data_IF_694170188685
#
_entry.id   IF_694170188685
#
_cell.length_a   1.000
_cell.length_b   1.000
_cell.length_c   1.000
_cell.angle_alpha   90.00
_cell.angle_beta   90.00
_cell.angle_gamma   90.00
#
_symmetry.space_group_name_H-M   'P 1'
#
loop_
_entity.id
_entity.type
_entity.pdbx_description
1 polymer ?
#
# COMPACT_ATOMS: atom_id res chain seq x y z
N UNK A 1 18.94 4.33 -47.17
CA UNK A 1 19.76 5.30 -46.81
C UNK A 1 21.11 4.22 -45.57
N UNK A 2 21.65 4.07 -45.84
CA UNK A 2 23.29 3.48 -44.98
C UNK A 2 23.82 4.38 -44.47
N UNK A 3 23.91 4.64 -43.39
CA UNK A 3 25.02 5.24 -42.28
C UNK A 3 25.18 4.50 -40.69
N UNK A 4 25.72 3.80 -39.88
CA UNK A 4 27.44 3.66 -40.44
C UNK A 4 27.65 2.56 -39.57
N UNK A 5 28.56 2.01 -39.51
CA UNK A 5 29.55 1.40 -38.65
C UNK A 5 29.63 2.15 -37.37
N UNK A 6 29.15 1.39 -36.09
CA UNK A 6 29.84 2.35 -34.69
C UNK A 6 30.52 1.44 -34.51
N UNK A 7 31.78 1.38 -34.49
CA UNK A 7 33.26 1.04 -33.42
C UNK A 7 32.47 0.76 -32.75
N UNK A 8 32.92 -0.42 -31.99
CA UNK A 8 33.23 -0.97 -30.47
C UNK A 8 32.78 -0.20 -29.43
N UNK A 9 31.74 0.39 -29.50
CA UNK A 9 31.04 1.33 -28.17
C UNK A 9 30.80 1.01 -27.35
N UNK A 10 31.22 1.42 -25.98
CA UNK A 10 30.58 1.38 -24.65
C UNK A 10 28.74 1.25 -25.14
N UNK A 11 28.07 0.61 -24.22
CA UNK A 11 26.73 0.44 -24.40
C UNK A 11 26.30 1.24 -23.68
N UNK A 12 25.35 2.30 -24.27
CA UNK A 12 24.53 3.40 -24.10
C UNK A 12 23.46 2.68 -22.86
N UNK A 13 23.24 4.00 -22.08
CA UNK A 13 22.03 3.52 -21.06
C UNK A 13 21.16 3.30 -21.84
N UNK A 14 20.02 2.42 -21.53
CA UNK A 14 18.55 2.89 -22.81
C UNK A 14 17.32 3.35 -21.40
N UNK A 15 16.80 4.12 -22.03
CA UNK A 15 15.58 4.94 -21.38
C UNK A 15 14.64 4.71 -22.15
N UNK A 16 13.16 4.32 -21.59
CA UNK A 16 11.92 4.66 -22.14
C UNK A 16 11.26 5.65 -21.30
N UNK A 17 10.26 6.49 -21.65
CA UNK A 17 9.55 7.40 -21.41
C UNK A 17 8.37 7.54 -21.40
N UNK A 18 7.17 7.08 -21.09
CA UNK A 18 5.66 7.25 -20.63
C UNK A 18 4.81 8.26 -20.41
N UNK A 19 4.12 9.69 -21.25
CA UNK A 19 3.90 10.80 -21.09
C UNK A 19 2.07 10.34 -20.89
N UNK A 20 1.58 10.18 -19.68
CA UNK A 20 0.56 9.48 -19.43
C UNK A 20 -0.25 11.06 -19.03
N UNK A 21 -1.67 11.44 -19.54
CA UNK A 21 -2.29 13.02 -19.30
C UNK A 21 -3.87 12.16 -18.97
N UNK A 22 -4.19 12.54 -17.81
CA UNK A 22 -5.49 12.62 -17.42
C UNK A 22 -6.51 13.82 -17.97
N UNK A 23 -7.44 13.57 -19.00
CA UNK A 23 -8.10 14.12 -19.84
C UNK A 23 -9.09 14.53 -18.51
N UNK A 24 -9.59 13.71 -17.70
CA UNK A 24 -11.26 14.03 -17.09
C UNK A 24 -10.90 13.54 -15.71
N UNK A 25 -11.01 14.13 -14.61
CA UNK A 25 -11.08 14.17 -13.44
C UNK A 25 -12.23 14.26 -12.34
N UNK A 26 -12.95 13.90 -12.15
CA UNK A 26 -14.39 14.33 -11.13
C UNK A 26 -13.98 14.67 -10.33
N UNK A 27 -14.61 15.85 -9.37
CA UNK A 27 -14.19 16.20 -8.43
C UNK A 27 -14.57 14.91 -6.88
N UNK A 28 -12.63 14.89 -6.43
CA UNK A 28 -12.92 13.82 -5.36
C UNK A 28 -12.25 12.26 -6.03
N UNK A 29 -11.86 12.32 -7.14
CA UNK A 29 -11.43 11.11 -7.51
C UNK A 29 -9.88 11.08 -7.25
N UNK A 30 -9.60 9.75 -7.43
CA UNK A 30 -8.16 9.66 -7.06
C UNK A 30 -7.60 8.34 -7.73
N UNK A 31 -5.86 8.68 -8.06
CA UNK A 31 -5.40 7.58 -8.63
C UNK A 31 -4.69 7.13 -7.92
N UNK A 32 -4.74 5.72 -8.18
CA UNK A 32 -3.91 4.44 -7.67
C UNK A 32 -2.61 4.29 -8.97
N UNK A 33 -1.81 4.27 -7.53
CA UNK A 33 -0.28 3.70 -8.57
C UNK A 33 0.51 2.47 -7.38
N UNK A 34 0.33 1.16 -8.56
CA UNK A 34 0.88 0.05 -7.57
C UNK A 34 2.14 -0.42 -8.39
N UNK A 35 2.63 -0.99 -7.37
CA UNK A 35 3.62 -1.94 -8.07
C UNK A 35 4.02 -2.98 -7.66
N UNK A 36 3.54 -4.27 -9.07
CA UNK A 36 3.41 -5.17 -8.46
C UNK A 36 4.16 -5.77 -9.19
N UNK A 37 4.77 -7.06 -8.58
CA UNK A 37 6.55 -7.90 -8.61
C UNK A 37 5.67 -8.91 -10.57
N UNK A 38 6.98 -8.93 -11.16
CA UNK A 38 6.81 -9.44 -12.42
C UNK A 38 6.83 -10.78 -12.14
N UNK A 39 6.05 -11.81 -12.76
CA UNK A 39 5.82 -13.27 -12.66
C UNK A 39 6.95 -14.03 -12.76
N UNK A 40 7.89 -13.39 -13.55
CA UNK A 40 9.34 -13.91 -13.96
C UNK A 40 10.33 -13.85 -12.60
N UNK A 41 10.23 -12.79 -11.97
CA UNK A 41 11.31 -13.12 -10.66
C UNK A 41 11.26 -13.26 -9.33
N UNK A 42 11.00 -14.76 -9.48
CA UNK A 42 11.07 -15.08 -7.94
C UNK A 42 12.65 -15.24 -7.58
N UNK A 43 12.91 -14.55 -6.24
CA UNK A 43 14.09 -13.97 -5.78
C UNK A 43 15.25 -13.68 -6.11
N UNK A 44 15.78 -12.27 -6.00
CA UNK A 44 16.78 -12.29 -5.43
C UNK A 44 17.34 -10.91 -5.74
N UNK A 45 17.34 -10.32 -4.18
CA UNK A 45 17.90 -9.01 -3.87
C UNK A 45 19.53 -8.86 -5.08
N UNK A 46 19.33 -7.11 -4.99
CA UNK A 46 20.48 -6.60 -4.83
C UNK A 46 21.79 -7.38 -5.93
N UNK A 47 22.12 -7.14 -7.62
CA UNK A 47 22.25 -5.60 -7.87
C UNK A 47 22.16 -5.74 -9.39
N UNK A 48 22.01 -4.38 -9.39
CA UNK A 48 21.57 -3.94 -11.11
C UNK A 48 20.22 -4.60 -12.10
N UNK A 49 18.98 -4.08 -11.41
CA UNK A 49 17.69 -3.51 -11.69
C UNK A 49 17.46 -2.67 -12.37
N UNK A 50 16.93 -2.58 -13.33
CA UNK A 50 16.75 -1.21 -14.38
C UNK A 50 15.67 -0.25 -13.08
N UNK A 51 16.38 0.98 -12.95
CA UNK A 51 15.65 2.33 -12.23
C UNK A 51 13.68 2.64 -12.92
N UNK A 52 12.84 2.52 -12.43
CA UNK A 52 11.48 2.93 -12.88
C UNK A 52 11.75 4.12 -11.73
N UNK A 53 10.75 5.54 -12.16
CA UNK A 53 10.46 6.44 -11.50
C UNK A 53 9.17 7.10 -11.97
N UNK A 54 7.97 7.39 -11.64
CA UNK A 54 6.80 8.45 -11.65
C UNK A 54 7.38 9.97 -11.09
N UNK A 55 7.14 10.34 -12.41
CA UNK A 55 7.29 12.16 -11.97
C UNK A 55 6.33 12.62 -12.56
N UNK A 56 5.83 13.39 -11.24
CA UNK A 56 4.74 14.36 -11.20
C UNK A 56 5.17 15.75 -11.69
N UNK A 57 4.72 16.17 -13.30
CA UNK A 57 5.01 17.43 -13.62
C UNK A 57 4.81 18.40 -12.07
N UNK A 58 5.92 19.35 -12.13
CA UNK A 58 6.46 20.17 -10.62
C UNK A 58 6.22 20.11 -9.13
N UNK A 59 6.56 18.21 -9.15
CA UNK A 59 6.22 18.02 -7.09
C UNK A 59 6.64 16.99 -6.70
N UNK A 60 8.25 16.46 -7.18
CA UNK A 60 8.57 15.51 -6.76
C UNK A 60 8.65 14.29 -7.70
N UNK A 61 10.02 13.45 -8.10
CA UNK A 61 9.42 12.24 -8.24
C UNK A 61 9.80 11.01 -7.13
N UNK A 62 8.89 9.95 -7.17
CA UNK A 62 8.70 8.73 -6.52
C UNK A 62 9.26 7.58 -7.19
N UNK A 63 10.34 7.11 -6.41
CA UNK A 63 11.27 5.80 -7.18
C UNK A 63 10.12 4.67 -6.73
N UNK A 64 10.02 3.73 -7.79
CA UNK A 64 9.30 2.64 -7.79
C UNK A 64 9.77 1.73 -7.17
N UNK A 65 9.21 1.16 -6.16
CA UNK A 65 10.08 -0.08 -5.69
C UNK A 65 9.17 -1.67 -5.71
N UNK A 66 8.97 -2.43 -5.58
CA UNK A 66 8.26 -3.59 -5.76
C UNK A 66 7.66 -3.20 -4.32
N UNK A 67 5.99 -3.63 -4.50
CA UNK A 67 5.22 -3.54 -3.48
C UNK A 67 4.37 -2.29 -3.10
N UNK A 68 5.33 -0.94 -3.73
CA UNK A 68 4.76 -0.08 -3.68
C UNK A 68 3.04 0.02 -4.03
N UNK A 69 2.60 1.02 -3.06
CA UNK A 69 1.15 0.91 -2.94
C UNK A 69 0.80 2.70 -2.87
N UNK A 70 0.61 3.32 -3.64
CA UNK A 70 0.39 5.26 -3.85
C UNK A 70 -1.16 5.30 -4.34
N UNK A 71 -1.86 6.18 -3.41
CA UNK A 71 -3.06 6.70 -3.65
C UNK A 71 -3.03 8.61 -3.74
N UNK A 72 -3.12 8.88 -4.86
CA UNK A 72 -3.01 10.33 -4.84
C UNK A 72 -4.28 10.89 -5.39
N UNK A 73 -4.85 12.52 -5.06
CA UNK A 73 -6.00 12.67 -5.66
C UNK A 73 -5.98 13.13 -7.19
N UNK A 74 -6.57 12.56 -7.96
CA UNK A 74 -6.60 12.93 -8.96
C UNK A 74 -6.80 14.42 -9.49
N UNK A 75 -6.34 14.86 -9.97
CA UNK A 75 -6.84 16.39 -10.88
C UNK A 75 -6.91 16.51 -12.04
N UNK A 76 -7.86 17.87 -12.57
CA UNK A 76 -7.79 18.01 -14.40
C UNK A 76 -7.02 18.10 -14.71
N UNK A 77 -6.84 17.88 -16.04
CA UNK A 77 -5.41 17.52 -16.82
C UNK A 77 -4.25 17.38 -16.34
N UNK A 78 -4.15 17.17 -15.06
CA UNK A 78 -2.91 16.08 -14.79
C UNK A 78 -1.86 15.38 -15.45
N UNK A 79 -0.74 15.89 -15.47
CA UNK A 79 0.09 15.05 -16.54
C UNK A 79 1.23 14.38 -15.69
N UNK A 80 1.61 13.16 -16.07
CA UNK A 80 2.81 12.43 -14.79
C UNK A 80 3.59 11.82 -16.16
N UNK A 81 4.77 11.07 -16.06
CA UNK A 81 5.67 10.96 -16.76
C UNK A 81 6.95 9.36 -15.69
N UNK A 82 6.22 8.04 -16.37
CA UNK A 82 7.01 7.25 -16.18
C UNK A 82 8.28 6.70 -17.07
N UNK A 83 8.89 7.20 -16.23
CA UNK A 83 10.92 7.56 -16.26
C UNK A 83 11.29 5.63 -15.88
N UNK A 84 12.08 5.11 -17.21
CA UNK A 84 12.25 3.55 -16.85
C UNK A 84 13.77 4.05 -17.52
N UNK A 85 14.84 3.67 -16.85
CA UNK A 85 16.36 3.77 -17.23
C UNK A 85 16.82 2.17 -17.15
N UNK A 86 17.84 1.89 -17.85
CA UNK A 86 18.55 0.86 -17.70
C UNK A 86 19.74 0.42 -18.27
N UNK A 87 21.06 -0.03 -17.74
CA UNK A 87 22.25 -0.03 -18.21
C UNK A 87 22.26 -1.23 -19.20
N UNK A 88 22.32 -1.45 -20.01
CA UNK A 88 22.66 -3.00 -20.57
C UNK A 88 24.00 -4.15 -19.93
N UNK A 89 24.75 -3.03 -19.97
CA UNK A 89 26.22 -3.64 -19.28
C UNK A 89 26.47 -4.39 -18.23
N UNK A 90 25.47 -3.54 -17.56
CA UNK A 90 25.23 -4.04 -15.54
C UNK A 90 24.15 -4.68 -15.53
N UNK A 91 23.14 -4.62 -16.11
CA UNK A 91 21.74 -4.92 -15.63
C UNK A 91 20.83 -5.58 -16.45
N UNK A 92 20.41 -6.65 -15.91
CA UNK A 92 19.15 -7.11 -16.56
C UNK A 92 17.77 -6.52 -16.47
N UNK A 93 16.89 -6.82 -17.98
CA UNK A 93 15.93 -6.52 -17.87
C UNK A 93 14.70 -7.38 -17.32
N UNK A 94 15.33 -7.23 -15.76
CA UNK A 94 13.93 -7.54 -15.10
C UNK A 94 13.36 -5.98 -14.14
N UNK A 95 11.61 -6.21 -14.65
CA UNK A 95 10.87 -4.71 -14.33
C UNK A 95 9.73 -5.43 -12.94
N UNK A 96 9.22 -4.80 -12.60
CA UNK A 96 8.38 -4.23 -12.03
C UNK A 96 7.25 -4.24 -12.55
N UNK A 97 6.11 -4.86 -12.77
CA UNK A 97 4.70 -3.90 -13.46
C UNK A 97 4.03 -2.84 -12.82
N UNK A 98 4.09 -1.84 -13.40
CA UNK A 98 3.55 -0.62 -13.04
C UNK A 98 2.36 -0.57 -13.25
N UNK A 99 1.16 -0.75 -12.01
CA UNK A 99 -0.22 -0.21 -12.71
C UNK A 99 -0.79 0.71 -11.75
N UNK A 100 -1.44 1.58 -13.09
CA UNK A 100 -2.16 2.76 -12.95
C UNK A 100 -3.68 2.55 -13.23
N UNK A 101 -4.09 3.40 -11.78
CA UNK A 101 -5.95 2.80 -11.70
C UNK A 101 -6.39 4.32 -11.48
N UNK A 102 -7.89 4.28 -11.88
CA UNK A 102 -8.76 5.48 -11.86
C UNK A 102 -9.93 4.95 -11.29
N UNK A 103 -9.88 4.44 -9.97
CA UNK A 103 -11.38 4.54 -9.29
C UNK A 103 -12.17 4.81 -9.66
N UNK A 104 -13.32 4.25 -9.80
CA UNK A 104 -14.83 5.16 -10.01
C UNK A 104 -15.26 5.31 -8.54
N UNK A 105 -15.77 6.39 -7.95
CA UNK A 105 -16.43 6.33 -6.55
C UNK A 105 -17.78 5.08 -6.75
N UNK A 106 -17.71 4.44 -5.32
CA UNK A 106 -18.64 3.05 -5.53
C UNK A 106 -17.66 2.06 -6.52
N UNK A 107 -16.98 1.96 -7.09
CA UNK A 107 -16.34 0.76 -7.68
C UNK A 107 -14.95 0.93 -7.42
N UNK A 108 -14.50 0.20 -6.85
CA UNK A 108 -13.02 -0.16 -6.69
C UNK A 108 -12.53 -0.88 -7.96
N UNK A 109 -10.93 -0.78 -8.02
CA UNK A 109 -10.26 -1.33 -9.48
C UNK A 109 -11.27 -2.50 -9.18
N UNK A 110 -10.42 -3.53 -10.44
CA UNK A 110 -11.23 -5.44 -10.30
C UNK A 110 -10.77 -6.32 -8.98
N UNK A 111 -9.12 -6.46 -8.46
CA UNK A 111 -8.85 -6.37 -8.16
C UNK A 111 -9.38 -6.35 -6.75
N UNK A 112 -10.04 -5.01 -6.40
CA UNK A 112 -10.33 -4.56 -4.80
C UNK A 112 -11.70 -4.74 -4.61
N UNK A 113 -11.66 -4.61 -3.38
CA UNK A 113 -12.81 -4.59 -2.49
C UNK A 113 -13.73 -3.20 -2.90
N UNK A 114 -14.94 -2.95 -2.53
CA UNK A 114 -15.64 -2.00 -2.11
C UNK A 114 -16.01 -2.27 -1.03
N UNK A 115 -15.96 -1.58 0.46
CA UNK A 115 -16.36 -1.85 1.68
C UNK A 115 -16.18 -0.71 2.14
N UNK A 116 -17.63 0.02 3.11
CA UNK A 116 -18.34 0.89 4.03
C UNK A 116 -16.84 2.33 3.04
N UNK A 117 -17.62 2.68 2.51
CA UNK A 117 -17.22 3.63 1.66
C UNK A 117 -15.62 3.68 1.77
N UNK A 118 -14.82 2.79 1.08
CA UNK A 118 -13.20 2.70 1.31
C UNK A 118 -12.73 1.17 0.00
N UNK A 119 -12.06 1.61 -0.57
CA UNK A 119 -11.51 0.42 -1.28
C UNK A 119 -10.41 -0.01 -0.62
N UNK A 120 -10.51 -1.38 -0.86
CA UNK A 120 -9.33 -2.52 -0.27
C UNK A 120 -8.30 -2.85 -0.78
N UNK A 121 -7.71 -3.18 -0.79
CA UNK A 121 -6.71 -4.57 -1.63
C UNK A 121 -5.62 -5.13 -0.76
N UNK A 122 -5.38 -6.00 -1.01
CA UNK A 122 -3.98 -7.20 -0.73
C UNK A 122 -2.96 -6.55 -1.24
N UNK A 123 -1.81 -6.14 -0.75
CA UNK A 123 -0.14 -6.24 -0.90
C UNK A 123 0.22 -7.15 -1.71
N UNK A 124 1.20 -7.03 -2.55
CA UNK A 124 1.53 -7.73 -3.86
C UNK A 124 2.81 -8.43 -3.28
N UNK A 125 3.26 -7.79 -2.55
CA UNK A 125 4.34 -8.58 -1.59
C UNK A 125 4.94 -8.46 -0.32
N UNK A 126 4.99 -9.65 0.51
CA UNK A 126 5.56 -9.88 2.07
C UNK A 126 6.60 -8.84 2.44
N UNK A 127 6.19 -7.99 3.25
CA UNK A 127 6.77 -7.74 3.73
C UNK A 127 7.06 -7.07 5.78
N UNK A 128 8.07 -6.66 6.22
CA UNK A 128 8.31 -6.69 7.65
C UNK A 128 6.67 -5.36 7.70
N UNK A 129 6.45 -4.89 9.05
CA UNK A 129 5.49 -3.57 9.48
C UNK A 129 6.02 -2.50 8.68
N UNK A 130 7.13 -2.25 8.77
CA UNK A 130 7.86 -0.58 9.16
C UNK A 130 8.26 -0.44 7.66
N UNK A 131 8.62 -1.68 6.82
CA UNK A 131 8.35 -1.71 5.20
C UNK A 131 7.31 -1.66 4.47
N UNK A 132 5.96 -2.56 5.45
CA UNK A 132 4.67 -2.13 4.85
C UNK A 132 4.05 -0.55 4.58
N UNK A 133 4.75 -0.58 5.92
CA UNK A 133 3.68 0.86 6.25
C UNK A 133 4.86 1.96 5.25
N UNK A 134 6.21 2.32 4.82
CA UNK A 134 7.01 2.86 4.09
C UNK A 134 6.66 2.48 2.47
N UNK A 135 6.02 1.64 2.52
CA UNK A 135 5.57 1.17 0.64
C UNK A 135 4.14 1.71 0.74
N UNK A 136 3.59 2.07 1.53
CA UNK A 136 2.09 2.88 1.75
C UNK A 136 2.24 4.32 1.33
N UNK A 137 1.66 4.96 0.64
CA UNK A 137 1.45 6.53 0.66
C UNK A 137 0.31 6.82 -0.03
N UNK A 138 0.04 8.48 0.11
CA UNK A 138 -0.72 9.69 0.04
C UNK A 138 -2.44 9.12 0.45
N UNK A 139 -2.99 8.63 -0.02
CA UNK A 139 -4.45 8.29 1.05
C UNK A 139 -4.82 6.76 1.43
N UNK A 140 -3.98 5.98 0.75
CA UNK A 140 -3.31 4.78 1.12
C UNK A 140 -2.94 4.61 2.73
N UNK A 141 -3.25 3.94 3.75
CA UNK A 141 -3.07 2.99 4.77
C UNK A 141 -3.15 1.32 4.87
N UNK A 142 -2.62 1.10 5.71
CA UNK A 142 -2.90 -0.33 6.31
C UNK A 142 -4.49 -0.40 6.82
N UNK A 143 -5.20 -1.01 6.47
CA UNK A 143 -6.59 -1.48 6.72
C UNK A 143 -6.76 -1.71 8.24
N UNK A 144 -7.35 -1.27 8.48
CA UNK A 144 -7.69 -1.21 10.02
C UNK A 144 -9.10 -1.11 10.63
N UNK A 145 -10.04 -2.15 11.25
CA UNK A 145 -11.55 -2.33 11.78
C UNK A 145 -11.79 -1.75 13.11
N UNK A 146 -12.59 -1.49 13.28
CA UNK A 146 -12.97 -1.12 14.78
C UNK A 146 -13.99 -2.39 15.40
N UNK A 147 -13.79 -3.38 14.91
CA UNK A 147 -15.12 -4.43 15.41
C UNK A 147 -15.10 -5.86 14.60
N UNK A 148 -15.10 -7.07 15.16
CA UNK A 148 -14.98 -8.62 14.55
C UNK A 148 -16.30 -8.16 13.97
N UNK A 149 -17.60 -7.38 13.86
CA UNK A 149 -18.85 -7.48 13.50
C UNK A 149 -18.35 -6.91 12.10
N UNK A 150 -17.52 -5.77 12.06
CA UNK A 150 -16.94 -5.14 10.76
C UNK A 150 -16.07 -5.94 10.58
N UNK A 151 -15.15 -6.78 10.78
CA UNK A 151 -14.36 -7.64 10.04
C UNK A 151 -15.32 -8.93 9.33
N UNK A 152 -16.07 -9.46 10.07
CA UNK A 152 -17.37 -10.31 9.45
C UNK A 152 -17.79 -9.95 8.28
N UNK A 153 -18.69 -8.64 8.58
CA UNK A 153 -19.56 -8.02 7.02
C UNK A 153 -18.02 -7.46 6.00
N UNK A 154 -16.82 -7.55 6.28
CA UNK A 154 -16.06 -7.39 5.46
C UNK A 154 -15.72 -8.50 4.71
N UNK A 155 -15.72 -9.44 5.36
CA UNK A 155 -15.28 -11.02 4.49
C UNK A 155 -17.04 -11.52 3.96
N UNK A 156 -17.95 -11.17 4.78
CA UNK A 156 -19.17 -11.35 3.97
C UNK A 156 -19.29 -10.81 2.59
N UNK A 157 -19.08 -9.05 2.35
CA UNK A 157 -18.90 -8.67 1.24
C UNK A 157 -17.99 -9.23 0.58
N UNK A 158 -16.67 -9.33 0.61
CA UNK A 158 -15.96 -10.16 0.21
C UNK A 158 -16.22 -11.41 -0.78
N UNK A 159 -17.03 -12.37 0.01
CA UNK A 159 -17.00 -13.65 -0.37
C UNK A 159 -18.21 -13.31 -1.42
N UNK A 160 -19.35 -12.56 -1.19
CA UNK A 160 -20.54 -12.24 -2.00
C UNK A 160 -20.52 -12.02 -3.49
N UNK A 161 -19.13 -11.17 -3.56
CA UNK A 161 -18.59 -11.06 -4.97
C UNK A 161 -18.40 -12.04 -6.52
N UNK A 162 -18.08 -13.08 -5.50
CA UNK A 162 -18.28 -14.08 -6.51
C UNK A 162 -19.72 -14.75 -6.98
N UNK A 163 -20.72 -13.97 -6.51
CA UNK A 163 -21.77 -14.60 -6.85
C UNK A 163 -22.81 -13.17 -7.02
N UNK A 164 -22.74 -11.82 -6.69
CA UNK A 164 -23.32 -10.69 -6.78
C UNK A 164 -22.60 -10.05 -8.57
N UNK A 165 -23.70 -9.29 -9.02
CA UNK A 165 -23.32 -8.72 -10.03
C UNK A 165 -22.28 -7.49 -10.12
N UNK A 166 -21.37 -7.07 -10.41
CA UNK A 166 -20.40 -7.77 -11.24
C UNK A 166 -19.69 -9.09 -10.91
N UNK A 167 -19.97 -10.26 -11.73
CA UNK A 167 -19.10 -10.99 -10.71
C UNK A 167 -18.02 -11.15 -10.67
N UNK A 168 -16.64 -10.99 -9.78
CA UNK A 168 -15.58 -10.79 -9.29
C UNK A 168 -14.91 -11.79 -8.58
N UNK A 169 -13.27 -12.34 -8.69
CA UNK A 169 -12.46 -13.18 -7.99
C UNK A 169 -12.93 -12.01 -6.73
N UNK A 170 -12.86 -12.37 -5.38
CA UNK A 170 -12.56 -12.24 -3.87
C UNK A 170 -11.03 -11.98 -3.60
N UNK A 171 -10.83 -10.43 -2.77
CA UNK A 171 -9.16 -10.76 -2.25
C UNK A 171 -9.02 -12.51 -2.00
N UNK A 172 -7.73 -12.39 -1.92
CA UNK A 172 -6.79 -13.67 -1.57
C UNK A 172 -6.62 -13.73 0.08
N UNK A 173 -7.45 -13.84 0.80
CA UNK A 173 -7.69 -13.97 1.90
C UNK A 173 -7.39 -15.56 2.59
N UNK A 174 -6.93 -16.30 1.78
CA UNK A 174 -6.74 -17.84 2.26
C UNK A 174 -5.41 -17.86 2.85
N UNK A 175 -4.20 -16.95 3.13
CA UNK A 175 -3.20 -16.90 3.99
C UNK A 175 -3.74 -15.39 4.72
N UNK A 176 -2.99 -15.48 5.92
CA UNK A 176 -2.78 -14.21 7.01
C UNK A 176 -2.45 -13.08 6.30
N UNK A 177 -3.23 -11.86 6.60
CA UNK A 177 -2.82 -10.61 6.26
C UNK A 177 -2.58 -9.72 6.69
N UNK A 178 -1.67 -8.59 7.05
CA UNK A 178 -1.71 -7.75 8.24
C UNK A 178 -2.56 -6.85 8.27
N UNK A 179 -2.65 -6.35 9.10
CA UNK A 179 -3.40 -5.07 9.68
C UNK A 179 -3.15 -4.03 10.30
N UNK A 180 -3.44 -2.37 10.14
CA UNK A 180 -2.59 -1.10 11.11
C UNK A 180 -3.64 -1.67 12.32
N UNK A 181 -3.40 -2.61 13.07
CA UNK A 181 -3.93 -2.94 14.53
C UNK A 181 -2.92 -3.02 15.44
N UNK A 182 -2.86 -3.00 16.67
CA UNK A 182 -1.82 -3.42 17.43
C UNK A 182 -2.41 -3.37 18.78
N UNK A 183 -2.48 -4.87 19.87
CA UNK A 183 -2.38 -5.08 20.70
C UNK A 183 -2.15 -4.54 21.96
N UNK A 184 -2.60 -3.12 22.69
CA UNK A 184 -2.43 -2.50 24.17
C UNK A 184 -2.58 -3.44 25.03
N UNK A 185 -1.42 -4.34 25.64
CA UNK A 185 -2.05 -5.10 26.23
C UNK A 185 -2.08 -4.97 27.30
N UNK A 186 -1.48 -3.93 28.38
CA UNK A 186 -1.73 -2.79 29.50
C UNK A 186 -3.12 -2.64 29.87
N UNK A 187 -4.14 -2.00 28.45
CA UNK A 187 -5.30 -1.74 29.02
C UNK A 187 -6.10 -2.32 28.17
N UNK A 188 -5.70 -3.32 27.53
CA UNK A 188 -6.76 -4.28 26.97
C UNK A 188 -7.57 -4.18 25.64
N UNK A 189 -6.91 -3.53 24.87
CA UNK A 189 -7.12 -2.02 23.63
C UNK A 189 -6.46 -2.21 22.74
N UNK A 190 -6.93 -2.20 21.25
CA UNK A 190 -6.19 -2.01 20.10
C UNK A 190 -6.20 -0.51 19.64
N UNK A 191 -4.82 -0.56 19.25
CA UNK A 191 -4.76 0.93 18.33
C UNK A 191 -4.61 0.73 17.39
N UNK A 192 -5.05 1.74 16.38
CA UNK A 192 -5.26 1.29 15.14
C UNK A 192 -4.28 2.60 14.65
N UNK A 193 -3.28 2.58 13.76
CA UNK A 193 -2.54 3.49 13.50
C UNK A 193 -3.44 3.84 11.78
N UNK A 194 -4.08 5.49 12.05
CA UNK A 194 -4.26 5.79 10.89
C UNK A 194 -3.28 7.38 10.59
N UNK A 195 -3.48 7.17 9.37
CA UNK A 195 -2.72 8.79 9.14
C UNK A 195 -3.67 9.85 9.41
N UNK A 196 -2.65 10.92 10.03
CA UNK A 196 -3.01 12.11 10.74
C UNK A 196 -2.50 13.03 9.78
N UNK A 197 -2.92 14.57 9.95
CA UNK A 197 -2.40 15.52 8.97
C UNK A 197 -1.00 15.77 9.10
N UNK A 198 -0.18 15.88 10.26
CA UNK A 198 1.30 15.84 10.28
C UNK A 198 1.90 14.48 10.56
N UNK A 199 1.41 13.19 10.05
CA UNK A 199 2.00 11.99 10.04
C UNK A 199 1.52 10.94 10.82
N UNK A 200 1.63 9.65 11.48
CA UNK A 200 1.05 8.48 11.74
C UNK A 200 0.25 9.11 13.38
N UNK A 201 -0.99 8.60 13.47
CA UNK A 201 -1.72 8.78 15.05
C UNK A 201 -2.05 7.32 15.07
N UNK A 202 -2.03 7.03 16.40
CA UNK A 202 -2.75 6.10 17.01
C UNK A 202 -3.97 6.40 17.73
N UNK A 203 -5.06 5.65 17.17
CA UNK A 203 -6.25 5.85 17.71
C UNK A 203 -6.80 5.05 18.45
N UNK A 204 -6.75 5.13 19.87
CA UNK A 204 -7.37 3.56 20.56
C UNK A 204 -8.66 3.90 20.42
N UNK A 205 -9.05 2.47 19.93
CA UNK A 205 -10.37 1.87 19.91
C UNK A 205 -11.01 1.20 21.26
N UNK A 206 -11.79 0.97 22.15
CA UNK A 206 -12.41 0.21 23.24
C UNK A 206 -12.38 -1.58 22.86
N UNK A 207 -12.10 -2.28 22.73
CA UNK A 207 -12.44 -3.23 22.09
C UNK A 207 -13.56 -4.07 22.59
N UNK A 208 -14.65 -3.47 22.13
CA UNK A 208 -15.81 -3.90 22.15
C UNK A 208 -15.98 -5.21 20.82
N UNK A 209 -15.63 -6.62 21.93
CA UNK A 209 -15.81 -8.00 21.15
C UNK A 209 -14.68 -8.28 19.94
N UNK A 210 -13.32 -8.14 19.89
CA UNK A 210 -12.30 -9.06 19.35
C UNK A 210 -12.05 -10.33 20.26
N UNK A 211 -13.09 -10.92 19.98
CA UNK A 211 -13.00 -12.16 20.59
C UNK A 211 -11.96 -13.29 20.13
N UNK A 212 -10.82 -13.69 20.31
CA UNK A 212 -9.57 -14.78 19.13
C UNK A 212 -10.21 -15.63 19.83
N UNK A 213 -10.81 -16.49 18.83
CA UNK A 213 -11.76 -17.79 18.56
C UNK A 213 -11.26 -18.69 17.56
N UNK A 214 -10.52 -19.89 18.06
CA UNK A 214 -10.19 -20.79 17.04
C UNK A 214 -11.59 -21.63 16.60
N UNK A 215 -12.23 -20.66 15.68
CA UNK A 215 -13.11 -21.47 15.06
C UNK A 215 -12.89 -21.17 13.35
N UNK A 216 -13.61 -21.60 12.46
CA UNK A 216 -13.81 -21.55 10.84
C UNK A 216 -14.39 -20.09 10.73
N UNK A 217 -14.12 -18.73 11.41
CA UNK A 217 -14.62 -17.82 11.17
C UNK A 217 -13.04 -17.32 10.75
N UNK A 218 -13.30 -15.51 10.58
CA UNK A 218 -12.00 -14.85 10.89
C UNK A 218 -11.42 -14.69 12.15
N UNK A 219 -10.12 -14.63 11.67
CA UNK A 219 -9.53 -14.75 13.44
C UNK A 219 -8.61 -13.44 13.25
N UNK A 220 -8.38 -12.82 14.32
CA UNK A 220 -7.08 -11.51 14.73
C UNK A 220 -6.48 -12.35 15.48
N UNK A 221 -5.41 -12.04 15.03
CA UNK A 221 -4.22 -12.41 15.74
C UNK A 221 -2.81 -11.24 15.83
N UNK A 222 -1.98 -11.30 17.09
CA UNK A 222 -1.07 -10.28 17.60
C UNK A 222 -0.14 -11.11 17.22
N UNK A 223 1.02 -11.22 16.29
CA UNK A 223 2.84 -11.77 15.67
C UNK A 223 3.52 -10.57 16.04
N UNK A 224 4.68 -10.87 16.23
CA UNK A 224 6.02 -9.96 15.65
C UNK A 224 6.09 -9.34 14.07
N UNK A 225 6.21 -8.33 14.67
CA UNK A 225 5.92 -6.83 13.64
C UNK A 225 7.14 -7.25 12.45
N UNK A 226 8.42 -7.79 13.04
CA UNK A 226 9.36 -7.94 12.21
C UNK A 226 9.15 -9.18 10.94
N UNK A 227 8.39 -10.30 11.28
CA UNK A 227 7.92 -11.56 10.41
C UNK A 227 7.38 -10.71 9.04
N UNK A 228 8.22 -11.25 7.88
CA UNK A 228 7.69 -11.10 6.42
C UNK A 228 6.23 -11.39 6.11
N UNK A 229 5.08 -10.54 5.55
CA UNK A 229 3.62 -10.81 5.27
C UNK A 229 2.81 -10.17 4.40
N UNK A 230 2.13 -10.74 3.44
CA UNK A 230 1.22 -9.61 3.18
C UNK A 230 0.75 -8.72 4.01
N UNK A 231 -0.19 -7.58 3.49
CA UNK A 231 -0.70 -6.54 4.22
C UNK A 231 -2.13 -6.19 3.21
N UNK A 232 -3.31 -5.88 4.13
CA UNK A 232 -4.39 -5.78 3.94
C UNK A 232 -4.10 -4.26 3.63
N UNK A 233 -4.29 -3.55 2.34
CA UNK A 233 -4.71 -2.06 2.36
C UNK A 233 -5.83 -1.47 2.19
N UNK A 234 -6.11 -0.59 2.84
CA UNK A 234 -7.52 0.69 2.19
C UNK A 234 -7.01 2.15 2.04
N UNK A 235 -7.52 2.48 1.29
CA UNK A 235 -8.15 3.74 0.93
C UNK A 235 -9.54 4.61 0.62
N UNK A 236 -9.69 5.75 1.33
CA UNK A 236 -11.09 6.30 1.01
C UNK A 236 -11.39 5.90 -0.18
N UNK A 237 -13.15 6.04 -0.66
CA UNK A 237 -13.11 5.87 -2.26
C UNK A 237 -12.85 7.43 -3.36
N UNK A 238 -13.10 8.29 -1.95
CA UNK A 238 -13.08 10.08 -2.32
C UNK A 238 -11.87 10.76 -2.01
N UNK A 239 -10.79 11.47 -2.50
CA UNK A 239 -9.75 12.01 -1.72
C UNK A 239 -10.14 13.19 -0.81
N UNK A 240 -9.09 13.15 -0.16
CA UNK A 240 -9.26 14.08 0.95
C UNK A 240 -9.36 15.36 0.66
N UNK A 241 -10.00 16.17 0.91
CA UNK A 241 -9.94 17.60 0.63
C UNK A 241 -9.01 18.50 0.91
N UNK A 242 -7.94 18.04 1.75
CA UNK A 242 -6.61 18.79 2.22
C UNK A 242 -5.77 18.17 1.14
N UNK A 243 -4.88 19.25 0.02
CA UNK A 243 -3.87 18.42 -0.71
C UNK A 243 -2.89 17.89 -0.22
N UNK A 244 -2.83 16.50 -0.54
CA UNK A 244 -1.65 15.39 0.69
C UNK A 244 -0.60 16.57 0.68
N UNK A 245 -0.66 17.24 2.23
CA UNK A 245 1.14 17.43 2.57
C UNK A 245 1.55 15.60 2.42
N UNK A 246 2.49 16.17 2.25
CA UNK A 246 3.62 14.58 2.20
C UNK A 246 3.52 13.77 3.47
N UNK A 247 2.96 14.04 4.29
CA UNK A 247 2.84 13.27 5.83
C UNK A 247 2.18 12.36 5.39
N UNK A 248 2.85 11.02 4.78
CA UNK A 248 1.85 9.81 4.86
C UNK A 248 2.72 9.19 5.99
N UNK A 249 2.15 8.14 6.61
CA UNK A 249 2.53 7.27 8.18
C UNK A 249 4.05 6.65 7.59
N UNK A 250 5.11 6.48 8.08
CA UNK A 250 6.52 6.40 7.94
C UNK A 250 6.40 4.90 9.12
N UNK A 251 7.02 3.87 8.15
CA UNK A 251 7.32 2.67 9.68
C UNK A 251 7.75 2.95 10.42
N UNK A 252 9.57 4.22 10.35
CA UNK A 252 10.08 4.77 11.65
C UNK A 252 9.36 5.54 12.63
N UNK A 253 8.29 6.20 11.75
CA UNK A 253 7.70 7.06 13.11
C UNK A 253 6.35 5.89 13.84
N UNK A 254 6.06 4.97 13.44
CA UNK A 254 4.77 4.12 13.95
C UNK A 254 5.35 2.91 14.69
N UNK A 255 7.21 2.90 14.13
CA UNK A 255 7.63 2.17 15.79
C UNK A 255 7.95 3.10 16.77
N UNK A 256 8.69 4.34 16.30
CA UNK A 256 8.62 5.51 17.71
C UNK A 256 7.67 4.88 18.48
N UNK A 257 6.11 5.41 18.02
CA UNK A 257 5.21 5.45 18.65
C UNK A 257 5.13 4.02 19.58
N UNK A 258 4.66 3.16 18.44
CA UNK A 258 5.08 1.96 19.60
C UNK A 258 5.97 1.81 20.35
N UNK A 259 7.16 1.69 20.31
CA UNK A 259 8.55 1.63 21.59
C UNK A 259 8.12 2.51 22.46
N UNK A 260 7.35 4.14 22.44
CA UNK A 260 6.88 4.94 23.83
C UNK A 260 6.13 4.47 24.11
N UNK A 261 4.96 3.88 23.41
CA UNK A 261 4.06 2.95 24.28
C UNK A 261 4.39 1.86 25.69
N UNK A 262 5.38 1.11 24.62
CA UNK A 262 6.11 0.13 25.64
C UNK A 262 6.93 0.60 26.75
N UNK A 263 7.23 1.44 26.50
CA UNK A 263 8.40 2.22 27.92
C UNK A 263 7.69 3.12 28.99
N UNK A 264 6.23 3.71 28.19
CA UNK A 264 5.89 4.21 29.24
C UNK A 264 4.83 3.34 30.18
N UNK A 265 4.72 2.38 30.42
CA UNK A 265 4.62 0.90 31.00
C UNK A 265 5.32 0.56 31.48
N UNK A 266 7.00 0.21 30.93
CA UNK A 266 8.00 -0.06 31.96
C UNK A 266 8.33 0.76 33.08
N UNK A 267 8.19 1.91 32.83
CA UNK A 267 8.67 3.06 33.97
C UNK A 267 7.41 2.85 34.77
N UNK A 268 6.12 2.65 34.67
CA UNK A 268 5.03 2.51 35.37
C UNK A 268 4.95 1.33 36.11
N UNK A 269 5.52 0.05 35.87
CA UNK A 269 5.92 -1.47 36.46
C UNK A 269 7.08 -0.94 37.16
N UNK A 270 7.71 -0.22 37.13
CA UNK A 270 8.82 0.15 38.01
C UNK A 270 8.74 0.75 39.15
N UNK A 271 7.43 1.63 39.50
CA UNK A 271 7.05 2.58 40.46
C UNK A 271 6.03 2.14 41.28
N UNK A 272 5.69 0.55 41.31
CA UNK A 272 5.34 -0.10 42.06
C UNK A 272 5.87 -1.34 42.91
#
# INVERSE_FOLDING_TARGET
>A
MILGESTKGQRKPKQCRWDIRLKTAKPGMQLVIAAVPSKKDRSTAADGKARMSVDYLNRNFIIVTTGMFQVLPATEHQRFTVDLSWDPGMQKPGFDNLRILLPIPGQCGRDMLWFSGSCYAVSAVRQSMADATDSVGGDAQLASFSSMAEISEFIAANTARQNEFPYRSPLSLRQPVRLGMFLNASAATVLTAVRGDSGCVLKSEKLANITVTESDKAVVEFGDCGSPMLSLLSFPETARSVPSSAAHCKGSELATLLDRLQSRFADAESSL
#
